data_IF_609890395244
#
_entry.id   IF_609890395244
#
_cell.length_a   1.000
_cell.length_b   1.000
_cell.length_c   1.000
_cell.angle_alpha   90.00
_cell.angle_beta   90.00
_cell.angle_gamma   90.00
#
_symmetry.space_group_name_H-M   'P 1'
#
loop_
_entity.id
_entity.type
_entity.pdbx_description
1 polymer ?
#
# COMPACT_ATOMS: atom_id res chain seq x y z
N UNK A 1 -32.92 18.95 18.54
CA UNK A 1 -32.01 18.03 18.59
C UNK A 1 -30.63 17.75 17.02
N UNK A 2 -29.67 18.43 17.86
CA UNK A 2 -28.81 18.09 16.36
C UNK A 2 -28.74 16.75 16.40
N UNK A 3 -28.81 16.43 14.83
CA UNK A 3 -28.87 15.37 13.82
C UNK A 3 -26.94 15.57 14.25
N UNK A 4 -27.04 13.93 15.04
CA UNK A 4 -25.59 13.38 15.73
C UNK A 4 -25.20 12.95 14.22
N UNK A 5 -24.20 13.82 13.92
CA UNK A 5 -23.55 13.51 12.06
C UNK A 5 -22.79 12.19 12.15
N UNK A 6 -22.12 11.84 13.64
CA UNK A 6 -21.32 10.62 13.32
C UNK A 6 -22.33 9.38 13.23
N UNK A 7 -23.91 9.34 13.81
CA UNK A 7 -24.88 8.63 13.42
C UNK A 7 -25.05 8.61 12.16
N UNK A 8 -25.21 9.36 11.63
CA UNK A 8 -25.50 9.60 10.11
C UNK A 8 -24.50 8.78 9.08
N UNK A 9 -23.20 8.85 9.18
CA UNK A 9 -21.74 8.05 9.24
C UNK A 9 -22.23 6.92 9.18
N UNK A 10 -22.67 6.38 10.29
CA UNK A 10 -22.51 4.95 10.62
C UNK A 10 -23.89 3.93 9.97
N UNK A 11 -24.74 4.90 9.89
CA UNK A 11 -26.09 4.14 9.33
C UNK A 11 -25.76 4.46 7.44
N UNK A 12 -24.75 4.86 7.05
CA UNK A 12 -24.72 5.14 5.97
C UNK A 12 -24.08 3.75 5.99
N UNK A 13 -22.63 3.79 6.50
CA UNK A 13 -21.96 2.06 6.65
C UNK A 13 -23.30 1.49 6.47
N UNK A 14 -23.69 0.76 7.21
CA UNK A 14 -24.89 0.02 7.69
C UNK A 14 -25.69 -0.24 6.44
N UNK A 15 -26.21 1.39 5.59
CA UNK A 15 -26.62 0.83 4.79
C UNK A 15 -26.21 0.22 3.47
N UNK A 16 -24.96 0.58 3.62
CA UNK A 16 -24.07 0.26 2.05
C UNK A 16 -23.13 -1.28 1.79
N UNK A 17 -23.38 -1.99 2.96
CA UNK A 17 -22.87 -3.47 3.49
C UNK A 17 -24.20 -4.04 2.24
N UNK A 18 -25.36 -4.11 2.17
CA UNK A 18 -26.01 -4.89 1.83
C UNK A 18 -25.43 -4.84 0.23
N UNK A 19 -24.82 -3.83 -0.40
CA UNK A 19 -24.26 -4.11 -1.73
C UNK A 19 -23.31 -4.88 -1.98
N UNK A 20 -22.97 -5.31 -0.78
CA UNK A 20 -21.45 -6.08 -1.50
C UNK A 20 -21.47 -7.16 -1.44
N UNK A 21 -20.76 -8.33 -1.58
CA UNK A 21 -20.87 -9.28 -2.18
C UNK A 21 -20.55 -10.22 -0.53
N UNK A 22 -21.60 -11.39 -0.84
CA UNK A 22 -21.50 -12.25 0.90
C UNK A 22 -19.78 -12.94 0.14
N UNK A 23 -18.90 -13.52 0.92
CA UNK A 23 -17.71 -13.89 1.41
C UNK A 23 -16.70 -13.30 0.74
N UNK A 24 -17.20 -12.41 0.01
CA UNK A 24 -15.94 -11.43 -0.93
C UNK A 24 -16.04 -12.09 -1.78
N UNK A 25 -16.44 -13.18 -2.31
CA UNK A 25 -16.30 -14.17 -3.45
C UNK A 25 -17.41 -14.05 -5.03
N UNK A 26 -16.76 -13.61 -6.22
CA UNK A 26 -17.53 -14.04 -7.11
C UNK A 26 -18.51 -15.14 -7.51
N UNK A 27 -18.56 -15.94 -6.80
CA UNK A 27 -19.44 -17.34 -6.30
C UNK A 27 -20.42 -17.06 -7.00
N UNK A 28 -21.31 -16.68 -8.06
CA UNK A 28 -22.19 -16.57 -8.98
C UNK A 28 -23.93 -16.33 -8.54
N UNK A 29 -23.58 -16.06 -7.23
CA UNK A 29 -24.72 -15.56 -6.62
C UNK A 29 -25.03 -14.29 -6.02
N UNK A 30 -24.27 -13.40 -6.14
CA UNK A 30 -24.44 -11.71 -5.94
C UNK A 30 -25.14 -11.30 -6.89
N UNK A 31 -26.71 -11.25 -6.98
CA UNK A 31 -27.55 -10.58 -7.96
C UNK A 31 -27.22 -9.00 -7.94
N UNK A 32 -26.30 -8.80 -8.74
CA UNK A 32 -25.49 -7.43 -9.00
C UNK A 32 -26.81 -6.53 -8.82
N UNK A 33 -26.98 -5.34 -8.11
CA UNK A 33 -27.93 -4.36 -7.51
C UNK A 33 -27.62 -3.60 -8.66
N UNK A 34 -28.26 -2.67 -9.69
CA UNK A 34 -28.59 -1.90 -10.74
C UNK A 34 -28.10 -0.92 -10.20
N UNK A 35 -27.71 -0.44 -8.33
CA UNK A 35 -27.18 0.95 -8.08
C UNK A 35 -25.38 0.87 -8.17
N UNK A 36 -24.82 0.16 -7.60
CA UNK A 36 -23.35 -0.03 -7.48
C UNK A 36 -22.78 0.46 -9.16
N UNK A 37 -23.81 -0.48 -9.69
CA UNK A 37 -23.23 -0.88 -11.30
C UNK A 37 -23.04 0.69 -12.18
N UNK A 38 -23.94 1.77 -11.88
CA UNK A 38 -23.06 3.05 -12.23
C UNK A 38 -22.09 3.83 -11.87
N UNK A 39 -21.18 3.00 -11.24
CA UNK A 39 -19.92 3.05 -11.23
C UNK A 39 -18.93 2.15 -10.87
N UNK A 40 -19.63 1.06 -11.79
CA UNK A 40 -18.38 0.42 -12.65
C UNK A 40 -18.07 0.37 -13.70
N UNK A 41 -16.93 0.11 -14.11
CA UNK A 41 -16.37 -0.47 -15.63
C UNK A 41 -17.19 -0.23 -16.61
N UNK A 42 -17.82 0.41 -17.94
CA UNK A 42 -18.37 0.05 -18.84
C UNK A 42 -17.99 -1.20 -19.82
N UNK A 43 -18.99 -2.12 -19.47
CA UNK A 43 -18.49 -3.20 -20.11
C UNK A 43 -18.57 -3.19 -21.90
N UNK A 44 -17.91 -3.69 -22.80
CA UNK A 44 -17.29 -3.62 -24.46
C UNK A 44 -18.52 -4.02 -24.94
N UNK A 45 -19.50 -5.35 -24.52
CA UNK A 45 -20.10 -6.10 -24.91
C UNK A 45 -22.01 -5.34 -24.59
N UNK A 46 -21.92 -4.73 -23.71
CA UNK A 46 -23.42 -4.71 -23.45
C UNK A 46 -23.54 -3.13 -23.61
N UNK A 47 -22.22 -2.24 -23.06
CA UNK A 47 -22.74 -0.55 -23.34
C UNK A 47 -23.13 -0.28 -21.70
N UNK A 48 -23.15 -1.67 -20.75
CA UNK A 48 -23.79 -0.74 -19.31
C UNK A 48 -22.46 -0.81 -18.32
N UNK A 49 -22.39 -0.31 -17.23
CA UNK A 49 -21.11 -0.57 -16.33
C UNK A 49 -21.52 -1.70 -15.60
N UNK A 50 -20.34 -2.61 -15.55
CA UNK A 50 -20.38 -4.06 -15.07
C UNK A 50 -18.94 -4.02 -14.11
N UNK A 51 -18.94 -4.67 -13.07
CA UNK A 51 -17.70 -4.84 -12.26
C UNK A 51 -17.34 -6.53 -12.39
N UNK A 52 -16.03 -6.61 -13.00
CA UNK A 52 -15.55 -7.76 -13.32
C UNK A 52 -14.68 -8.29 -11.96
N UNK A 53 -13.92 -7.29 -11.11
CA UNK A 53 -13.71 -8.25 -10.03
C UNK A 53 -14.16 -7.28 -8.53
N UNK A 54 -13.62 -8.16 -7.13
CA UNK A 54 -14.37 -7.57 -6.36
C UNK A 54 -13.60 -6.44 -6.14
N UNK A 55 -12.93 -5.80 -5.84
CA UNK A 55 -12.20 -4.82 -6.66
C UNK A 55 -12.76 -3.45 -6.72
N UNK A 56 -13.33 -3.84 -8.16
CA UNK A 56 -14.32 -3.15 -8.54
C UNK A 56 -15.54 -3.05 -7.92
N UNK A 57 -16.23 -3.86 -7.36
CA UNK A 57 -17.09 -3.25 -6.94
C UNK A 57 -17.15 -2.96 -5.62
N UNK A 58 -16.14 -3.19 -4.53
CA UNK A 58 -16.08 -2.59 -3.32
C UNK A 58 -15.23 -1.39 -3.65
N UNK A 59 -14.83 -0.99 -5.03
CA UNK A 59 -14.19 0.65 -5.80
C UNK A 59 -16.23 1.28 -5.65
N UNK A 60 -16.62 0.48 -6.08
CA UNK A 60 -18.03 1.13 -7.00
C UNK A 60 -19.23 1.57 -5.86
N UNK A 61 -19.25 0.76 -4.57
CA UNK A 61 -19.36 0.57 -3.09
C UNK A 61 -19.25 2.00 -2.85
N UNK A 62 -17.58 1.82 -2.54
CA UNK A 62 -16.94 3.42 -1.87
C UNK A 62 -17.37 4.49 -2.42
N UNK A 63 -17.60 4.54 -3.85
CA UNK A 63 -17.53 5.81 -4.57
C UNK A 63 -19.52 6.04 -4.12
N UNK A 64 -20.21 4.85 -4.04
CA UNK A 64 -21.96 5.30 -3.78
C UNK A 64 -21.86 5.55 -2.31
N UNK A 65 -20.92 5.25 -1.01
CA UNK A 65 -21.15 5.69 0.17
C UNK A 65 -20.25 7.15 -0.19
N UNK A 66 -19.55 7.67 -0.40
CA UNK A 66 -18.91 8.81 -0.70
C UNK A 66 -19.90 9.89 -1.05
N UNK A 67 -20.91 9.25 -2.58
CA UNK A 67 -22.08 10.23 -2.55
C UNK A 67 -22.94 10.49 -1.89
N UNK A 68 -23.52 9.31 -1.28
CA UNK A 68 -24.26 9.28 0.08
C UNK A 68 -23.91 10.26 0.98
N UNK A 69 -22.86 10.58 1.44
CA UNK A 69 -22.24 11.44 2.39
C UNK A 69 -21.86 12.55 2.28
N UNK A 70 -21.81 13.13 0.90
CA UNK A 70 -21.46 14.17 0.44
C UNK A 70 -21.81 15.04 -0.28
N UNK A 71 -23.30 14.19 -1.21
CA UNK A 71 -23.94 15.42 -2.33
C UNK A 71 -25.30 14.95 -2.15
N UNK A 72 -26.56 14.30 -1.00
CA UNK A 72 -26.91 14.49 -0.75
C UNK A 72 -27.97 15.78 -0.09
N UNK A 73 -29.30 15.89 -0.12
CA UNK A 73 -30.12 17.31 0.53
C UNK A 73 -30.22 17.72 1.95
N UNK A 74 -29.11 16.83 2.94
CA UNK A 74 -29.05 16.69 3.98
C UNK A 74 -27.04 17.06 4.18
N UNK A 75 -27.16 17.77 3.68
CA UNK A 75 -25.49 18.52 3.30
C UNK A 75 -24.37 18.09 4.80
N UNK A 76 -23.77 17.46 4.63
CA UNK A 76 -22.96 17.30 5.72
C UNK A 76 -21.47 18.40 5.57
N UNK A 77 -21.09 18.73 4.81
CA UNK A 77 -19.59 19.44 4.63
C UNK A 77 -19.54 20.92 5.85
N UNK A 78 -20.44 21.06 6.64
CA UNK A 78 -21.08 22.54 7.31
C UNK A 78 -19.74 22.14 8.87
N UNK A 79 -19.30 20.72 8.83
CA UNK A 79 -19.10 20.53 10.45
C UNK A 79 -17.59 19.78 9.86
N UNK A 80 -17.69 19.20 8.68
CA UNK A 80 -16.44 18.07 8.08
C UNK A 80 -15.00 18.77 7.93
N UNK A 81 -14.89 19.98 9.00
CA UNK A 81 -13.73 21.30 8.69
C UNK A 81 -12.45 20.12 8.51
N UNK A 82 -11.95 19.09 9.09
CA UNK A 82 -10.92 18.22 9.09
C UNK A 82 -11.05 17.26 8.15
N UNK A 83 -11.94 16.99 7.62
CA UNK A 83 -12.36 15.52 6.31
C UNK A 83 -12.48 14.29 7.32
N UNK A 84 -12.94 14.44 8.38
CA UNK A 84 -13.03 13.31 9.74
C UNK A 84 -13.83 12.05 8.50
N UNK A 85 -14.85 12.46 7.83
CA UNK A 85 -15.63 11.21 7.01
C UNK A 85 -14.69 10.43 6.38
N UNK A 86 -13.92 11.23 5.87
CA UNK A 86 -12.84 10.94 4.76
C UNK A 86 -12.08 10.19 5.37
N UNK A 87 -11.71 10.02 6.79
CA UNK A 87 -11.09 9.07 7.53
C UNK A 87 -11.87 7.87 7.84
N UNK A 88 -13.14 8.07 8.23
CA UNK A 88 -14.13 7.00 8.20
C UNK A 88 -14.22 6.13 7.24
N UNK A 89 -14.61 6.34 6.14
CA UNK A 89 -14.47 5.89 4.96
C UNK A 89 -13.32 4.80 4.41
N UNK A 90 -11.75 5.70 4.84
CA UNK A 90 -11.07 5.10 4.41
C UNK A 90 -10.48 3.86 5.55
N UNK A 91 -11.03 3.96 6.72
CA UNK A 91 -11.24 2.83 7.29
C UNK A 91 -12.32 2.08 7.37
N UNK A 92 -13.45 2.35 6.91
CA UNK A 92 -14.36 1.72 6.34
C UNK A 92 -13.49 0.74 4.77
N UNK A 93 -13.14 0.67 4.08
CA UNK A 93 -12.57 0.56 3.04
C UNK A 93 -11.40 -0.54 3.57
N UNK A 94 -10.80 -0.20 4.14
CA UNK A 94 -9.23 -0.87 5.02
C UNK A 94 -10.32 -2.26 5.16
N UNK A 95 -11.19 -2.37 5.85
CA UNK A 95 -11.60 -3.34 6.58
C UNK A 95 -12.33 -3.96 5.53
N UNK A 96 -12.78 -3.57 4.29
CA UNK A 96 -13.69 -4.53 3.38
C UNK A 96 -12.50 -4.83 2.41
N UNK A 97 -11.40 -4.45 2.45
CA UNK A 97 -9.88 -4.55 1.49
C UNK A 97 -9.14 -5.94 2.28
N UNK A 98 -9.56 -6.07 3.17
CA UNK A 98 -8.76 -7.20 4.18
C UNK A 98 -9.78 -8.32 3.97
N UNK A 99 -11.08 -8.40 3.71
CA UNK A 99 -11.48 -9.25 3.19
C UNK A 99 -11.30 -10.18 1.92
N UNK A 100 -11.46 -9.05 0.79
CA UNK A 100 -10.65 -9.52 -0.57
C UNK A 100 -9.47 -10.61 -0.93
N UNK A 101 -9.83 -11.68 -1.05
CA UNK A 101 -8.96 -12.69 -1.36
C UNK A 101 -8.00 -13.00 -2.43
N UNK A 102 -8.55 -11.99 -3.58
CA UNK A 102 -7.95 -11.51 -4.62
C UNK A 102 -6.70 -10.30 -4.42
N UNK A 103 -5.33 -10.23 -5.22
CA UNK A 103 -4.48 -9.34 -4.92
C UNK A 103 -3.83 -9.46 -3.44
N UNK A 104 -3.10 -8.56 -3.23
CA UNK A 104 -2.04 -8.49 -2.11
C UNK A 104 -2.38 -6.68 -1.74
N UNK A 105 -3.11 -6.35 -1.46
CA UNK A 105 -2.98 -4.61 -0.52
C UNK A 105 -2.09 -4.81 0.26
N UNK A 106 -1.57 -4.10 0.93
CA UNK A 106 -0.63 -3.92 1.96
C UNK A 106 -1.14 -2.57 3.09
N UNK A 107 -1.80 -1.65 2.16
CA UNK A 107 -2.76 -0.23 2.44
C UNK A 107 -3.17 -0.18 1.84
N UNK A 108 -4.24 0.93 2.34
CA UNK A 108 -5.43 1.81 1.08
C UNK A 108 -4.54 2.29 0.36
N UNK A 109 -3.60 3.14 0.06
CA UNK A 109 -3.06 3.29 -0.71
C UNK A 109 -2.13 2.85 -2.02
N UNK A 110 -2.21 1.27 -2.34
CA UNK A 110 -2.43 0.09 -2.87
C UNK A 110 -3.78 0.24 -3.64
N UNK A 111 -4.92 0.44 -2.77
CA UNK A 111 -6.10 0.18 -3.63
C UNK A 111 -6.10 1.44 -4.49
N UNK A 112 -6.04 2.70 -3.64
CA UNK A 112 -5.98 4.06 -4.49
C UNK A 112 -5.59 4.17 -6.17
N UNK A 113 -4.41 3.79 -5.92
CA UNK A 113 -3.79 3.72 -6.96
C UNK A 113 -4.35 2.86 -8.30
N UNK A 114 -4.87 1.15 -7.74
CA UNK A 114 -5.34 0.49 -8.55
C UNK A 114 -6.99 1.29 -9.31
N UNK A 115 -7.99 1.63 -8.40
CA UNK A 115 -9.25 1.93 -8.57
C UNK A 115 -9.69 3.13 -8.20
N UNK A 116 -9.25 4.29 -7.90
CA UNK A 116 -9.60 5.53 -7.12
C UNK A 116 -8.79 6.50 -8.00
N UNK A 117 -7.28 6.66 -7.88
CA UNK A 117 -6.93 7.84 -8.34
C UNK A 117 -7.20 8.16 -10.03
N UNK A 118 -7.80 7.65 -10.70
CA UNK A 118 -7.80 7.84 -12.22
C UNK A 118 -9.25 7.15 -12.95
N UNK A 119 -9.96 7.29 -11.77
CA UNK A 119 -11.51 7.03 -11.99
C UNK A 119 -12.18 8.47 -11.91
N UNK A 120 -13.16 8.26 -12.93
CA UNK A 120 -13.92 10.03 -12.88
C UNK A 120 -15.04 9.90 -12.01
N UNK A 121 -14.89 9.08 -11.28
CA UNK A 121 -16.03 9.01 -10.52
C UNK A 121 -15.91 9.97 -8.62
N UNK A 122 -14.66 9.73 -8.51
CA UNK A 122 -14.17 9.70 -7.69
C UNK A 122 -13.41 11.56 -7.69
N UNK A 123 -13.55 12.21 -9.03
CA UNK A 123 -12.99 13.61 -9.55
C UNK A 123 -13.63 14.57 -8.32
N UNK A 124 -14.73 14.03 -7.68
CA UNK A 124 -15.58 15.29 -7.40
C UNK A 124 -14.75 15.67 -5.41
N UNK A 125 -14.42 14.55 -5.06
CA UNK A 125 -13.89 14.19 -3.65
C UNK A 125 -12.63 14.20 -3.64
N UNK A 126 -12.01 13.72 -4.82
CA UNK A 126 -10.31 13.43 -4.64
C UNK A 126 -9.63 14.43 -4.15
N UNK A 127 -9.96 15.61 -4.28
CA UNK A 127 -8.93 16.84 -3.25
C UNK A 127 -9.27 16.50 -1.68
N UNK A 128 -10.31 15.75 -1.12
CA UNK A 128 -10.48 15.46 -0.11
C UNK A 128 -9.64 14.35 0.83
N UNK A 129 -9.86 13.16 -0.86
CA UNK A 129 -9.18 12.20 -0.38
C UNK A 129 -7.69 12.54 -0.42
N UNK A 130 -6.77 13.11 -0.92
CA UNK A 130 -5.71 13.62 -1.47
C UNK A 130 -5.32 14.24 0.38
N UNK A 131 -5.87 14.71 0.64
CA UNK A 131 -5.95 15.42 1.99
C UNK A 131 -5.78 14.50 3.30
N UNK A 132 -6.26 13.24 2.82
CA UNK A 132 -5.87 11.69 3.80
C UNK A 132 -5.03 10.85 3.31
N UNK A 133 -3.97 10.70 2.50
CA UNK A 133 -3.33 9.96 1.30
C UNK A 133 -2.15 9.93 2.73
N UNK A 134 -2.04 10.48 3.87
CA UNK A 134 -0.84 9.55 4.95
C UNK A 134 -1.37 8.82 5.70
N UNK A 135 -3.10 8.76 6.53
CA UNK A 135 -3.57 7.95 6.65
C UNK A 135 -3.47 6.70 5.94
N UNK A 136 -4.00 7.04 4.25
CA UNK A 136 -4.05 5.97 3.85
C UNK A 136 -2.80 4.71 3.30
N UNK A 137 -1.93 5.36 4.11
CA UNK A 137 -0.47 4.43 3.98
C UNK A 137 -0.16 3.93 5.33
N UNK A 138 -1.18 3.66 6.35
CA UNK A 138 -0.76 2.82 7.37
C UNK A 138 -1.68 1.45 7.29
N UNK A 139 -0.82 0.69 7.02
CA UNK A 139 -0.70 -1.04 7.15
C UNK A 139 -2.26 -1.64 7.44
N UNK A 140 -2.69 -2.44 6.24
CA UNK A 140 -4.39 -2.66 6.00
C UNK A 140 -4.12 -3.40 7.54
N UNK A 141 -3.80 -3.97 8.18
CA UNK A 141 -3.82 -4.85 9.96
C UNK A 141 -3.83 -3.87 10.86
N UNK A 142 -3.51 -2.78 10.71
CA UNK A 142 -3.43 -1.53 11.57
C UNK A 142 -4.77 -0.78 11.54
N UNK A 143 -5.19 -0.31 10.17
CA UNK A 143 -6.23 -0.17 9.58
C UNK A 143 -7.76 -0.62 10.23
N UNK A 144 -7.54 -1.92 9.84
CA UNK A 144 -8.85 -2.92 9.96
C UNK A 144 -8.47 -2.75 11.71
N UNK A 145 -8.18 -2.59 12.87
CA UNK A 145 -7.64 -2.29 14.27
C UNK A 145 -8.48 -0.91 14.54
N UNK A 146 -8.31 -0.17 13.80
CA UNK A 146 -9.13 1.69 13.72
C UNK A 146 -10.47 1.58 13.44
N UNK A 147 -10.77 0.28 12.49
CA UNK A 147 -11.74 0.57 11.96
C UNK A 147 -12.72 -0.36 12.70
N UNK A 148 -12.49 -1.07 13.65
CA UNK A 148 -12.83 -1.89 14.73
C UNK A 148 -13.34 -1.04 16.11
N UNK A 149 -12.66 0.21 16.20
CA UNK A 149 -12.92 0.87 17.05
C UNK A 149 -13.70 1.74 16.33
N UNK A 150 -14.44 2.75 15.63
CA UNK A 150 -14.93 3.02 14.91
C UNK A 150 -16.20 2.11 14.72
N UNK A 151 -16.34 0.67 14.47
CA UNK A 151 -17.39 0.14 14.69
C UNK A 151 -17.89 0.13 16.42
N UNK A 152 -16.78 -0.03 17.25
CA UNK A 152 -17.39 0.22 18.85
C UNK A 152 -18.03 1.06 19.02
N UNK A 153 -17.42 2.41 18.23
CA UNK A 153 -18.60 3.53 18.81
C UNK A 153 -19.85 3.95 17.77
N UNK A 154 -19.57 3.28 16.85
CA UNK A 154 -21.19 3.45 15.64
C UNK A 154 -22.25 2.23 16.34
N UNK A 155 -21.67 1.26 16.99
CA UNK A 155 -22.55 0.49 17.78
C UNK A 155 -23.48 0.92 19.27
N UNK A 156 -22.32 1.70 19.88
CA UNK A 156 -22.66 2.45 20.89
C UNK A 156 -23.59 3.88 20.48
N UNK A 157 -23.28 4.24 19.82
CA UNK A 157 -24.27 5.13 19.15
C UNK A 157 -25.76 5.13 18.97
N UNK A 158 -25.52 4.13 17.93
CA UNK A 158 -26.94 2.88 17.24
C UNK A 158 -27.56 2.59 18.58
N UNK A 159 -27.39 2.15 19.80
CA UNK A 159 -28.06 1.66 20.62
C UNK A 159 -28.30 2.50 21.84
N UNK A 160 -27.47 3.59 22.07
CA UNK A 160 -28.05 4.61 22.54
C UNK A 160 -29.33 5.75 22.63
N UNK A 161 -29.12 5.66 20.81
CA UNK A 161 -30.19 6.34 19.79
C UNK A 161 -31.57 5.60 20.12
N UNK A 162 -31.39 4.55 19.76
CA UNK A 162 -32.90 3.59 20.23
C UNK A 162 -33.46 3.27 21.98
N UNK A 163 -32.10 3.44 22.48
CA UNK A 163 -32.20 3.62 24.02
C UNK A 163 -31.69 4.61 24.73
N UNK A 164 -31.70 5.44 25.36
CA UNK A 164 -30.47 6.39 26.08
C UNK A 164 -29.99 5.75 27.14
N UNK A 165 -31.15 4.65 27.65
CA UNK A 165 -30.53 4.15 28.87
C UNK A 165 -29.21 3.44 29.10
N UNK A 166 -29.07 3.08 27.38
CA UNK A 166 -27.70 2.07 26.87
C UNK A 166 -26.40 2.79 26.99
N UNK A 167 -25.74 2.92 27.95
CA UNK A 167 -24.80 3.81 27.95
C UNK A 167 -23.30 2.56 28.37
N UNK A 168 -23.97 1.45 28.48
CA UNK A 168 -22.70 0.70 28.69
C UNK A 168 -22.12 -0.11 27.35
N UNK A 169 -22.34 0.49 26.77
CA UNK A 169 -22.17 -0.35 25.20
C UNK A 169 -20.80 0.54 24.74
N UNK A 170 -20.77 2.12 25.76
CA UNK A 170 -19.36 2.79 24.94
C UNK A 170 -18.42 2.45 25.90
N UNK A 171 -18.29 1.76 26.79
CA UNK A 171 -17.43 0.92 27.76
C UNK A 171 -16.13 -0.19 26.97
N UNK A 172 -16.82 -0.48 25.45
CA UNK A 172 -16.29 -1.26 24.88
C UNK A 172 -14.85 -0.35 23.78
N UNK A 173 -15.56 0.70 23.50
CA UNK A 173 -14.90 1.84 22.67
C UNK A 173 -13.71 2.56 23.86
N UNK A 174 -13.99 2.95 25.21
CA UNK A 174 -13.27 2.94 25.57
C UNK A 174 -11.89 2.41 26.02
N UNK A 175 -12.19 1.08 26.35
CA UNK A 175 -11.37 0.04 26.90
C UNK A 175 -10.05 -0.23 25.45
N UNK A 176 -10.98 -0.65 24.05
CA UNK A 176 -10.55 -0.91 22.79
C UNK A 176 -9.35 0.16 22.15
N UNK A 177 -10.15 1.88 22.74
CA UNK A 177 -8.81 2.74 22.33
C UNK A 177 -7.54 3.19 23.11
N UNK A 178 -7.90 3.09 24.44
CA UNK A 178 -6.98 2.55 25.75
C UNK A 178 -5.75 1.49 25.28
N UNK A 179 -6.50 -0.12 25.12
CA UNK A 179 -5.61 -0.76 24.61
C UNK A 179 -4.59 -0.80 23.34
N UNK A 180 -5.41 -0.32 21.91
CA UNK A 180 -4.57 0.23 21.17
C UNK A 180 -3.88 1.35 21.53
N UNK A 181 -3.99 2.43 21.81
CA UNK A 181 -3.46 3.68 22.40
C UNK A 181 -1.56 2.93 23.34
N UNK A 182 -2.38 2.36 24.25
CA UNK A 182 -0.60 1.83 24.94
C UNK A 182 -0.46 1.09 24.27
N UNK A 183 -0.91 0.03 23.61
CA UNK A 183 0.11 -0.77 22.55
C UNK A 183 0.90 0.27 21.38
N UNK A 184 0.61 1.30 21.07
CA UNK A 184 1.49 2.25 20.17
C UNK A 184 2.51 2.77 21.20
N UNK A 185 2.00 3.52 22.26
CA UNK A 185 3.42 4.05 23.23
C UNK A 185 4.37 2.64 23.28
N UNK A 186 3.87 1.83 23.76
CA UNK A 186 4.82 0.58 23.76
C UNK A 186 6.10 -0.12 22.93
N UNK A 187 4.89 0.10 21.46
CA UNK A 187 6.11 -0.40 20.29
C UNK A 187 7.35 0.22 20.54
N UNK A 188 8.05 -0.94 20.41
CA UNK A 188 9.80 -1.11 20.61
C UNK A 188 10.26 -0.60 19.57
N UNK A 189 9.46 -0.71 17.79
CA UNK A 189 10.35 0.15 16.84
C UNK A 189 9.18 0.80 16.15
N UNK A 190 8.73 1.84 16.40
CA UNK A 190 8.25 2.66 15.74
C UNK A 190 8.56 2.91 14.15
N UNK A 191 7.25 2.86 13.08
CA UNK A 191 7.57 3.37 12.03
C UNK A 191 6.93 4.83 11.48
N UNK A 192 7.57 5.48 10.38
CA UNK A 192 6.91 6.34 9.91
C UNK A 192 5.44 6.72 10.07
N UNK A 193 4.71 5.43 9.72
CA UNK A 193 2.96 6.13 9.61
C UNK A 193 2.55 5.61 10.98
N UNK A 194 3.00 5.10 11.99
CA UNK A 194 2.53 5.03 13.69
C UNK A 194 2.47 6.44 13.88
N UNK A 195 3.09 7.50 13.38
CA UNK A 195 2.41 8.85 13.61
C UNK A 195 0.90 9.22 13.15
N UNK A 196 1.08 8.64 11.85
CA UNK A 196 -0.88 8.31 11.04
C UNK A 196 -1.78 8.02 12.03
N UNK A 197 -1.28 6.80 12.76
CA UNK A 197 -1.80 5.46 13.38
C UNK A 197 -2.72 6.27 14.59
N UNK A 198 -1.63 6.97 15.18
CA UNK A 198 -2.02 7.85 16.71
C UNK A 198 -3.00 9.20 15.76
N UNK A 199 -2.56 9.73 14.84
CA UNK A 199 -3.16 10.66 14.28
C UNK A 199 -4.77 10.38 14.27
N UNK A 200 -5.29 9.06 13.77
CA UNK A 200 -6.11 8.55 13.61
C UNK A 200 -7.03 8.09 15.18
N UNK A 201 -6.41 7.66 15.69
CA UNK A 201 -6.48 7.64 17.24
C UNK A 201 -7.23 8.78 18.03
N UNK A 202 -6.74 9.53 17.88
CA UNK A 202 -7.39 10.73 18.75
C UNK A 202 -7.95 11.33 17.80
N UNK A 203 -8.67 11.44 16.42
CA UNK A 203 -9.11 11.86 15.98
C UNK A 203 -10.85 11.03 16.44
N UNK A 204 -10.70 8.90 16.44
CA UNK A 204 -11.76 8.89 17.12
C UNK A 204 -12.07 8.91 18.59
N UNK A 205 -11.03 9.27 19.03
CA UNK A 205 -11.16 9.91 20.78
C UNK A 205 -11.93 11.55 20.97
N UNK A 206 -11.68 11.94 20.13
CA UNK A 206 -12.11 13.62 19.96
C UNK A 206 -13.78 13.47 19.37
N UNK A 207 -14.08 12.14 18.01
CA UNK A 207 -14.87 12.39 17.79
C UNK A 207 -16.34 11.59 18.93
N UNK A 208 -15.60 10.98 19.69
CA UNK A 208 -15.99 10.50 21.12
C UNK A 208 -16.76 11.59 22.15
N UNK A 209 -15.57 12.01 22.85
CA UNK A 209 -15.82 12.87 23.39
C UNK A 209 -16.88 14.31 23.15
N UNK A 210 -16.67 14.50 21.20
CA UNK A 210 -17.54 15.26 20.76
C UNK A 210 -19.01 14.82 21.04
N UNK A 211 -19.40 13.72 20.78
CA UNK A 211 -19.96 12.87 21.10
C UNK A 211 -21.11 13.11 22.49
N UNK A 212 -19.94 12.93 23.71
CA UNK A 212 -20.57 12.55 24.56
C UNK A 212 -20.56 14.36 25.16
N UNK A 213 -20.41 15.43 24.53
CA UNK A 213 -20.98 16.73 24.66
C UNK A 213 -21.81 17.10 24.45
N UNK A 214 -21.99 16.73 23.27
CA UNK A 214 -23.20 17.78 22.41
C UNK A 214 -24.55 16.59 23.14
N UNK A 215 -24.17 15.22 23.27
CA UNK A 215 -25.39 14.83 24.31
C UNK A 215 -25.53 14.91 26.02
N UNK A 216 -24.87 15.73 26.50
CA UNK A 216 -24.71 16.20 27.74
C UNK A 216 -24.64 15.23 28.92
N UNK A 217 -24.00 13.97 28.28
CA UNK A 217 -23.90 12.90 29.11
C UNK A 217 -22.45 12.58 29.98
N UNK A 218 -21.77 13.53 30.40
CA UNK A 218 -20.44 13.42 30.15
C UNK A 218 -20.46 12.71 31.52
N UNK A 219 -21.50 12.58 32.47
CA UNK A 219 -21.13 11.73 33.73
C UNK A 219 -22.07 10.23 33.82
N UNK A 220 -22.45 10.01 32.59
CA UNK A 220 -23.04 8.69 32.10
C UNK A 220 -22.21 7.81 31.61
N UNK A 221 -21.13 8.43 30.26
CA UNK A 221 -20.19 8.07 29.69
C UNK A 221 -18.97 7.94 29.98
N UNK A 222 -18.02 6.14 29.98
CA UNK A 222 -16.81 5.77 30.68
C UNK A 222 -15.72 7.42 30.04
N UNK A 223 -15.24 7.70 31.08
CA UNK A 223 -13.78 8.99 30.71
C UNK A 223 -12.84 7.86 29.88
N UNK A 224 -12.61 8.44 28.64
CA UNK A 224 -11.04 7.43 28.17
C UNK A 224 -10.05 8.14 29.25
N UNK A 225 -9.59 7.94 29.32
CA UNK A 225 -7.82 7.89 30.24
C UNK A 225 -7.15 8.92 29.61
N UNK A 226 -6.29 9.50 29.87
CA UNK A 226 -5.47 10.65 29.05
C UNK A 226 -3.90 10.12 29.49
N UNK A 227 -3.88 9.85 27.97
CA UNK A 227 -2.50 9.39 28.03
C UNK A 227 -1.17 10.16 27.13
N UNK A 228 -0.48 10.77 27.90
CA UNK A 228 0.14 12.36 28.36
C UNK A 228 0.79 11.81 26.33
N UNK A 229 1.60 11.06 26.47
CA UNK A 229 2.23 10.27 24.99
C UNK A 229 1.64 10.32 23.66
N UNK A 230 0.36 10.43 23.57
CA UNK A 230 -0.30 10.15 22.37
C UNK A 230 -1.01 11.84 22.39
N UNK A 231 -1.24 12.66 23.19
CA UNK A 231 -1.73 13.92 22.82
C UNK A 231 -0.24 14.78 21.89
N UNK A 232 0.94 14.05 21.43
CA UNK A 232 1.34 14.54 20.45
C UNK A 232 2.21 13.68 19.78
N UNK A 233 1.20 13.31 18.17
CA UNK A 233 1.99 11.83 17.42
C UNK A 233 3.45 12.25 17.33
N UNK A 234 3.69 13.69 16.48
CA UNK A 234 4.83 13.45 16.10
C UNK A 234 6.22 13.66 17.28
N UNK A 235 5.91 14.00 18.46
CA UNK A 235 6.95 14.15 19.36
C UNK A 235 6.94 12.40 19.91
N UNK A 236 5.72 11.64 20.01
CA UNK A 236 5.85 9.89 20.22
C UNK A 236 6.95 9.35 18.94
N UNK A 237 6.29 10.08 17.68
CA UNK A 237 6.89 9.18 16.23
C UNK A 237 8.22 9.78 16.06
N UNK A 238 8.67 10.63 16.80
CA UNK A 238 9.92 11.09 16.22
C UNK A 238 11.45 10.78 16.15
N UNK A 239 11.43 9.35 16.59
CA UNK A 239 12.71 8.28 16.60
C UNK A 239 12.49 7.31 15.29
N UNK A 240 11.22 7.47 15.36
CA UNK A 240 10.89 6.82 13.67
C UNK A 240 11.75 6.95 12.55
N UNK A 241 12.39 6.12 12.08
CA UNK A 241 13.63 6.40 10.97
C UNK A 241 13.29 5.44 9.89
N UNK A 242 12.10 4.81 9.70
CA UNK A 242 11.77 3.64 8.25
C UNK A 242 10.30 3.77 8.25
N UNK A 243 10.17 3.47 7.25
CA UNK A 243 8.75 2.88 6.57
C UNK A 243 8.51 1.62 6.87
N UNK A 244 6.98 1.27 6.97
CA UNK A 244 6.66 -0.49 7.63
C UNK A 244 7.00 -0.99 5.99
N UNK A 245 6.59 -0.21 5.08
CA UNK A 245 7.22 -1.04 3.30
C UNK A 245 8.38 -1.18 3.45
N UNK A 246 9.06 -0.57 4.33
CA UNK A 246 10.71 -1.02 3.85
C UNK A 246 11.06 -2.19 4.85
N UNK A 247 11.22 -3.33 4.15
CA UNK A 247 11.74 -4.92 4.93
C UNK A 247 13.07 -4.24 5.18
N UNK A 248 13.50 -4.44 6.29
CA UNK A 248 15.00 -4.31 6.71
C UNK A 248 15.58 -5.53 5.92
N UNK A 249 16.72 -5.31 4.52
CA UNK A 249 17.55 -5.87 4.08
C UNK A 249 18.59 -5.91 4.73
N UNK A 250 18.46 -6.90 5.32
CA UNK A 250 20.16 -7.52 6.52
C UNK A 250 21.45 -7.59 5.84
N UNK A 251 22.08 -6.58 4.92
CA UNK A 251 23.40 -6.50 4.08
C UNK A 251 24.17 -7.08 5.21
N UNK A 252 24.22 -7.76 6.26
CA UNK A 252 25.12 -8.19 6.78
C UNK A 252 25.47 -9.91 6.28
N UNK A 253 24.51 -10.10 5.66
CA UNK A 253 25.16 -11.29 5.03
C UNK A 253 25.83 -11.51 3.60
N UNK A 254 26.18 -10.54 3.54
CA UNK A 254 27.00 -9.80 1.90
C UNK A 254 28.11 -9.26 2.31
N UNK A 255 28.70 -9.54 3.86
CA UNK A 255 29.79 -9.28 4.19
C UNK A 255 30.57 -10.44 4.09
N UNK A 256 30.12 -11.83 3.80
CA UNK A 256 31.04 -12.64 3.86
C UNK A 256 30.66 -13.57 2.49
N UNK A 257 31.71 -13.10 1.28
CA UNK A 257 32.47 -13.71 0.09
C UNK A 257 33.06 -13.27 -0.25
N UNK A 258 34.41 -12.57 0.17
CA UNK A 258 35.33 -11.60 -0.45
C UNK A 258 36.16 -12.72 -1.73
N UNK A 259 35.77 -14.49 -1.87
CA UNK A 259 36.69 -14.59 -2.27
C UNK A 259 35.87 -16.05 -3.33
N UNK A 260 35.22 -15.62 -4.46
CA UNK A 260 34.86 -16.21 -5.47
C UNK A 260 36.04 -16.64 -6.57
N UNK A 261 36.05 -17.87 -6.74
CA UNK A 261 37.43 -18.50 -7.14
C UNK A 261 37.30 -19.13 -8.81
N UNK A 262 38.41 -18.53 -9.60
CA UNK A 262 37.68 -18.76 -11.08
C UNK A 262 37.28 -20.39 -11.75
N UNK A 263 36.66 -19.81 -12.79
CA UNK A 263 35.99 -20.44 -13.69
C UNK A 263 35.02 -21.37 -13.68
N UNK A 264 34.06 -21.70 -12.18
CA UNK A 264 33.23 -22.87 -11.87
C UNK A 264 31.52 -21.72 -11.58
N UNK A 265 32.05 -20.41 -11.18
CA UNK A 265 30.48 -19.36 -10.43
C UNK A 265 30.06 -18.63 -11.20
N UNK A 266 30.31 -18.62 -12.41
CA UNK A 266 29.55 -18.12 -13.27
C UNK A 266 28.01 -17.56 -13.20
N UNK A 267 27.17 -18.76 -13.21
CA UNK A 267 26.12 -19.12 -13.15
C UNK A 267 25.84 -18.13 -11.57
N UNK A 268 26.80 -18.90 -10.34
CA UNK A 268 26.35 -18.21 -8.84
C UNK A 268 26.46 -16.78 -8.65
N UNK A 269 27.52 -16.54 -9.55
CA UNK A 269 27.78 -15.13 -9.77
C UNK A 269 26.55 -14.04 -10.66
N UNK A 270 26.01 -14.92 -11.74
CA UNK A 270 24.59 -14.37 -12.11
C UNK A 270 23.45 -14.11 -10.84
N UNK A 271 23.09 -15.36 -10.41
CA UNK A 271 22.20 -14.84 -9.24
C UNK A 271 22.44 -14.33 -8.21
N UNK A 272 23.47 -14.13 -7.39
CA UNK A 272 24.09 -13.32 -6.71
C UNK A 272 23.70 -11.81 -7.37
N UNK A 273 24.22 -11.64 -8.85
CA UNK A 273 23.77 -10.16 -9.64
C UNK A 273 22.33 -10.03 -9.41
N UNK A 274 21.63 -11.37 -9.90
CA UNK A 274 19.72 -10.86 -10.04
C UNK A 274 19.09 -10.91 -8.70
N UNK A 275 19.90 -11.21 -7.83
CA UNK A 275 19.06 -11.44 -6.29
C UNK A 275 19.68 -9.93 -5.85
N UNK A 276 20.23 -9.45 -5.98
CA UNK A 276 20.71 -7.40 -6.02
C UNK A 276 20.10 -6.86 -6.80
N UNK A 277 20.02 -7.26 -8.22
CA UNK A 277 19.13 -6.36 -8.51
C UNK A 277 17.60 -6.09 -8.51
N UNK A 278 16.94 -7.60 -8.07
CA UNK A 278 15.38 -7.47 -7.43
C UNK A 278 15.17 -6.67 -6.29
N UNK A 279 16.47 -6.83 -5.86
CA UNK A 279 16.22 -6.18 -4.15
C UNK A 279 16.34 -4.53 -4.39
N UNK A 280 17.16 -4.45 -5.36
CA UNK A 280 17.65 -2.86 -5.41
C UNK A 280 15.75 -2.26 -6.65
N UNK A 281 16.10 -3.27 -6.97
CA UNK A 281 14.33 -2.75 -8.03
C UNK A 281 13.10 -2.84 -7.12
N UNK A 282 12.80 -3.88 -6.50
CA UNK A 282 11.86 -3.59 -5.04
C UNK A 282 11.65 -2.42 -4.43
N UNK A 283 13.41 -1.49 -3.88
CA UNK A 283 13.34 -1.00 -3.08
C UNK A 283 12.74 0.52 -4.02
N UNK A 284 13.33 0.34 -5.46
CA UNK A 284 12.33 1.50 -5.95
C UNK A 284 11.34 1.72 -6.22
N UNK A 285 10.35 0.79 -7.01
CA UNK A 285 9.80 0.29 -7.02
C UNK A 285 8.75 1.06 -5.85
N UNK A 286 8.63 0.52 -4.81
CA UNK A 286 8.07 0.87 -3.47
C UNK A 286 8.08 1.92 -3.07
N UNK A 287 8.83 2.73 -3.72
CA UNK A 287 9.70 4.15 -3.12
C UNK A 287 8.77 5.21 -4.33
N UNK A 288 8.45 4.82 -5.51
CA UNK A 288 7.79 5.82 -6.49
C UNK A 288 6.17 5.58 -6.70
N UNK A 289 5.66 4.34 -5.63
CA UNK A 289 4.79 4.24 -6.00
C UNK A 289 3.81 4.90 -4.82
N UNK A 290 4.80 5.58 -3.38
CA UNK A 290 4.41 6.72 -2.74
C UNK A 290 5.01 7.79 -2.99
N UNK A 291 4.45 8.83 -3.62
CA UNK A 291 4.99 10.00 -3.67
C UNK A 291 3.82 11.30 -3.73
N UNK A 292 4.16 11.68 -1.45
CA UNK A 292 3.70 12.75 -1.65
C UNK A 292 5.70 13.29 -0.92
N UNK A 293 5.38 14.32 -1.09
CA UNK A 293 6.57 15.48 -1.39
C UNK A 293 7.33 15.61 -0.34
N UNK A 294 6.61 15.19 1.30
CA UNK A 294 7.23 15.30 2.35
C UNK A 294 8.50 13.96 2.80
N UNK A 295 7.76 12.93 2.32
CA UNK A 295 8.45 11.46 2.73
C UNK A 295 9.79 11.48 1.83
N UNK A 296 9.60 12.44 0.43
CA UNK A 296 10.68 12.24 -0.37
C UNK A 296 12.12 12.84 0.65
N UNK A 297 11.61 14.13 0.92
CA UNK A 297 13.24 14.98 2.17
C UNK A 297 13.84 13.93 2.99
N UNK A 298 12.67 13.07 3.59
CA UNK A 298 12.87 12.41 5.04
C UNK A 298 13.50 10.98 4.09
N UNK A 299 13.24 10.37 3.23
CA UNK A 299 14.10 9.39 2.88
C UNK A 299 15.35 9.39 1.95
N UNK A 300 15.14 10.98 1.44
CA UNK A 300 16.91 11.42 0.66
C UNK A 300 18.06 10.67 0.62
N UNK A 301 18.53 11.03 2.29
CA UNK A 301 19.56 10.40 2.30
C UNK A 301 19.46 8.69 2.47
N UNK A 302 18.88 7.84 2.82
CA UNK A 302 18.80 6.70 1.87
C UNK A 302 18.28 6.46 1.07
N UNK A 303 18.02 7.21 0.09
CA UNK A 303 17.61 7.04 -1.53
C UNK A 303 19.51 7.36 -1.78
N UNK A 304 19.95 8.16 -1.59
CA UNK A 304 21.53 8.53 -1.94
C UNK A 304 22.03 7.55 -1.43
N UNK A 305 22.39 6.93 -0.68
CA UNK A 305 23.17 5.82 0.36
C UNK A 305 23.11 4.50 -0.97
N UNK A 306 21.80 3.93 -0.82
CA UNK A 306 20.87 2.70 -1.81
C UNK A 306 21.67 3.58 -3.39
N UNK A 307 21.93 4.09 -3.95
CA UNK A 307 21.87 4.81 -5.14
C UNK A 307 23.58 4.71 -5.22
N UNK A 308 24.43 4.91 -4.55
CA UNK A 308 25.26 4.85 -4.48
C UNK A 308 26.04 3.36 -4.44
N UNK A 309 25.05 2.73 -3.94
CA UNK A 309 25.67 1.09 -3.49
C UNK A 309 25.20 0.32 -5.32
N UNK A 310 24.05 0.95 -5.50
CA UNK A 310 24.05 0.66 -7.03
C UNK A 310 25.01 0.70 -8.15
N UNK A 311 25.50 2.22 -7.85
CA UNK A 311 25.92 2.31 -8.86
C UNK A 311 27.53 1.72 -8.74
N UNK A 312 28.28 1.52 -7.31
CA UNK A 312 29.47 1.17 -7.08
C UNK A 312 29.39 -0.53 -7.73
N UNK A 313 27.93 -1.08 -7.48
CA UNK A 313 27.68 -2.17 -7.64
C UNK A 313 27.73 -2.60 -9.41
N UNK A 314 26.91 -1.23 -10.20
CA UNK A 314 26.95 -1.70 -11.65
C UNK A 314 28.31 -1.37 -12.14
N UNK A 315 28.70 -0.51 -11.73
CA UNK A 315 30.70 -0.36 -12.16
C UNK A 315 31.59 -1.97 -11.73
N UNK A 316 31.51 -2.18 -10.54
CA UNK A 316 32.02 -3.72 -10.13
C UNK A 316 31.52 -4.61 -11.34
N UNK A 317 29.93 -4.91 -11.47
CA UNK A 317 30.44 -5.89 -12.22
C UNK A 317 30.28 -5.71 -13.86
N UNK A 318 29.97 -4.66 -14.11
CA UNK A 318 30.53 -3.90 -15.57
C UNK A 318 32.30 -4.15 -15.88
N UNK A 319 32.78 -4.18 -14.49
CA UNK A 319 34.30 -4.39 -15.06
C UNK A 319 34.88 -6.15 -15.05
N UNK A 320 33.96 -6.88 -13.87
CA UNK A 320 34.11 -8.29 -14.15
C UNK A 320 33.76 -8.70 -15.30
N UNK A 321 32.76 -8.22 -15.95
CA UNK A 321 32.14 -8.66 -17.18
C UNK A 321 33.54 -8.36 -18.09
N UNK A 322 33.50 -6.67 -18.18
CA UNK A 322 35.08 -6.32 -19.68
C UNK A 322 36.71 -7.22 -19.06
N UNK A 323 36.43 -7.72 -17.81
CA UNK A 323 37.39 -8.58 -17.39
C UNK A 323 37.46 -9.83 -17.86
N UNK A 324 36.34 -10.64 -17.96
CA UNK A 324 36.07 -11.81 -18.09
C UNK A 324 35.71 -12.00 -19.62
N UNK A 325 35.04 -11.04 -20.42
CA UNK A 325 34.92 -10.91 -21.82
C UNK A 325 36.20 -10.46 -22.86
N UNK A 326 37.18 -10.03 -22.02
CA UNK A 326 38.29 -9.24 -22.81
C UNK A 326 39.14 -10.26 -22.77
N UNK A 327 39.25 -11.71 -22.01
CA UNK A 327 40.31 -12.58 -21.93
C UNK A 327 39.75 -13.26 -23.13
N UNK A 328 39.17 -14.07 -23.72
CA UNK A 328 38.93 -14.80 -24.77
C UNK A 328 39.13 -13.72 -25.97
N UNK A 329 38.47 -12.50 -26.15
CA UNK A 329 38.66 -11.87 -27.14
C UNK A 329 40.54 -11.55 -27.80
N UNK A 330 41.18 -11.35 -26.99
CA UNK A 330 42.79 -11.44 -26.91
C UNK A 330 43.35 -12.79 -27.32
N UNK A 331 42.77 -13.52 -27.03
CA UNK A 331 43.28 -14.74 -27.26
C UNK A 331 43.22 -15.33 -28.24
N UNK A 332 42.00 -15.16 -29.22
CA UNK A 332 41.68 -15.38 -30.87
C UNK A 332 41.86 -14.69 -31.75
N UNK A 333 43.03 -13.52 -31.09
CA UNK A 333 43.56 -12.75 -32.59
C UNK A 333 44.76 -12.71 -32.09
N UNK A 334 45.48 -13.43 -32.18
CA UNK A 334 46.83 -13.83 -32.25
C UNK A 334 47.23 -15.14 -32.74
N UNK A 335 46.19 -16.03 -33.15
CA UNK A 335 46.64 -17.39 -33.94
C UNK A 335 46.44 -17.63 -34.99
N UNK A 336 45.92 -16.86 -36.35
CA UNK A 336 45.76 -17.00 -37.60
C UNK A 336 47.35 -17.01 -38.60
N UNK A 337 48.21 -18.07 -37.41
CA UNK A 337 49.05 -18.37 -38.41
C UNK A 337 48.81 -19.72 -39.08
N UNK A 338 48.83 -19.82 -40.27
CA UNK A 338 48.21 -20.84 -41.10
C UNK A 338 49.31 -21.89 -40.86
N UNK A 339 49.63 -23.61 -41.24
CA UNK A 339 50.61 -24.20 -40.72
C UNK A 339 50.62 -24.67 -41.89
N UNK A 340 51.19 -25.22 -43.12
CA UNK A 340 51.27 -25.48 -44.47
C UNK A 340 51.48 -27.50 -44.13
N UNK A 341 49.96 -28.11 -44.93
CA UNK A 341 50.02 -29.57 -44.28
C UNK A 341 50.60 -29.79 -45.96
N UNK A 342 51.53 -30.42 -46.05
CA UNK A 342 52.16 -31.56 -47.19
C UNK A 342 51.99 -32.53 -46.78
N UNK A 343 51.78 -33.03 -48.54
CA UNK A 343 52.23 -34.69 -48.21
C UNK A 343 50.91 -35.75 -48.95
N UNK A 344 51.05 -36.77 -49.62
CA UNK A 344 52.25 -37.15 -49.89
C UNK A 344 52.24 -37.08 -52.11
N UNK A 345 52.86 -37.36 -52.72
CA UNK A 345 53.07 -37.35 -54.33
C UNK A 345 52.60 -38.47 -54.83
N UNK A 346 51.56 -38.07 -56.18
CA UNK A 346 51.76 -38.91 -57.37
C UNK A 346 51.83 -38.30 -58.85
N UNK A 347 52.43 -38.50 -59.77
CA UNK A 347 53.24 -38.11 -60.81
C UNK A 347 52.87 -37.22 -61.82
N UNK A 348 53.55 -36.74 -62.40
CA UNK A 348 53.00 -35.60 -63.27
C UNK A 348 52.57 -35.88 -64.99
N UNK A 349 52.23 -35.01 -65.67
CA UNK A 349 52.46 -34.59 -67.10
C UNK A 349 50.65 -34.39 -67.21
N UNK A 350 49.89 -33.44 -68.16
CA UNK A 350 50.26 -32.96 -69.46
C UNK A 350 49.27 -31.87 -69.36
N UNK A 351 49.72 -30.87 -70.43
CA UNK A 351 49.65 -30.32 -70.97
C UNK A 351 48.65 -29.89 -71.63
N UNK A 352 48.25 -28.77 -72.03
CA UNK A 352 47.62 -27.56 -72.98
C UNK A 352 46.01 -27.76 -73.61
N UNK A 353 45.34 -26.39 -73.37
CA UNK A 353 44.53 -26.19 -74.29
C UNK A 353 43.09 -26.75 -74.79
N UNK A 354 41.98 -25.43 -74.17
CA UNK A 354 41.05 -25.11 -75.20
C UNK A 354 41.63 -24.94 -76.57
N UNK A 355 40.44 -25.11 -77.62
CA UNK A 355 39.15 -24.76 -77.73
C UNK A 355 38.11 -25.65 -78.51
N UNK A 356 36.57 -25.24 -78.05
CA UNK A 356 35.41 -24.69 -78.66
C UNK A 356 34.80 -24.24 -78.43
#
# INVERSE_FOLDING_TARGET
MESNKLLEVCKAFEGIEEFLPDNFSFENNHTSTKIYNAYCPISKETGKGKCGTIGQIVSAVTTLLLKNLFTGDDYIESDNKNNEYITYIMLWLSDKMKLIKTGNYGSVSDFDTTFIKYDEYYNEHIDQINKKEKIMNIKIDEMHKLYGLLNDLCNAITKYTNDPSNCSSFSNFASNWEKQSNQLVNKKIKVFEDEYYCDVLLTLKNAYQKFRNDNHIQNKLPQIIDIEEINNCKKLCKAATKSWRIKSVDLRQIKGKKNIEKSKDTSRYIDVVKNRFESYSSFFSIMFTNVGNNLYKKSLPALTNVYDKFINFADNTINYVNGELKKPIKTYTFDNGIPEEKGPGGDPLSSQETPS
#
